data_IF_596639510180
#
_entry.id   IF_596639510180
#
_cell.length_a   1.000
_cell.length_b   1.000
_cell.length_c   1.000
_cell.angle_alpha   90.00
_cell.angle_beta   90.00
_cell.angle_gamma   90.00
#
_symmetry.space_group_name_H-M   'P 1'
#
loop_
_entity.id
_entity.type
_entity.pdbx_description
1 polymer ?
#
# COMPACT_ATOMS: atom_id res chain seq x y z
N UNK A 1 -4.29 3.46 -6.12
CA UNK A 1 -3.79 4.12 -5.61
C UNK A 1 -3.85 5.48 -6.45
N UNK A 2 -3.89 6.52 -6.06
CA UNK A 2 -4.33 7.60 -7.16
C UNK A 2 -3.31 8.77 -6.53
N UNK A 3 -1.89 9.19 -7.17
CA UNK A 3 -1.59 10.10 -6.89
C UNK A 3 -2.21 11.92 -7.93
N UNK A 4 -2.10 12.96 -7.73
CA UNK A 4 -2.68 14.03 -7.76
C UNK A 4 -1.27 14.87 -9.20
N UNK A 5 -0.46 13.67 -8.97
CA UNK A 5 0.85 14.11 -10.26
C UNK A 5 1.38 12.92 -10.31
N UNK A 6 2.61 12.92 -11.61
CA UNK A 6 3.61 12.01 -11.75
C UNK A 6 4.16 11.38 -10.34
N UNK A 7 4.45 10.28 -10.01
CA UNK A 7 5.50 9.69 -9.24
C UNK A 7 6.43 10.50 -8.97
N UNK A 8 6.65 11.63 -7.96
CA UNK A 8 8.04 12.13 -7.27
C UNK A 8 7.74 12.57 -6.24
N UNK A 9 8.79 13.03 -5.17
CA UNK A 9 8.98 13.50 -4.25
C UNK A 9 7.72 14.39 -3.95
N UNK A 10 6.75 14.62 -3.02
CA UNK A 10 5.77 15.72 -2.68
C UNK A 10 5.01 15.71 -3.50
N UNK A 11 4.92 14.59 -4.32
CA UNK A 11 3.05 13.45 -4.78
C UNK A 11 2.39 13.71 -3.59
N UNK A 12 1.04 14.17 -3.80
CA UNK A 12 0.16 13.67 -2.91
C UNK A 12 -0.89 12.57 -3.30
N UNK A 13 -1.68 11.59 -2.69
CA UNK A 13 -2.36 10.77 -2.48
C UNK A 13 -3.02 10.07 -1.66
N UNK A 14 -4.02 9.25 -1.99
CA UNK A 14 -4.54 8.92 -1.11
C UNK A 14 -6.12 8.07 -1.18
N UNK A 15 -6.73 7.17 -0.42
CA UNK A 15 -7.97 6.39 -0.35
C UNK A 15 -9.11 7.40 0.76
N UNK A 16 -9.69 7.66 0.25
CA UNK A 16 -11.00 8.63 1.17
C UNK A 16 -9.84 8.86 2.20
N UNK A 17 -9.94 8.54 3.89
CA UNK A 17 -9.72 9.66 4.76
C UNK A 17 -8.53 9.29 5.34
N UNK A 18 -7.34 8.00 4.18
CA UNK A 18 -6.49 7.92 4.38
C UNK A 18 -5.56 8.84 3.49
N UNK A 19 -4.76 9.42 3.68
CA UNK A 19 -3.75 11.03 2.67
C UNK A 19 -2.46 10.35 3.17
N UNK A 20 -1.55 10.63 2.30
CA UNK A 20 -0.18 10.69 2.10
C UNK A 20 0.41 11.77 1.22
N UNK A 21 1.74 11.33 1.25
CA UNK A 21 3.03 12.30 0.17
C UNK A 21 3.84 11.55 0.01
N UNK A 22 4.52 11.52 -1.03
CA UNK A 22 5.71 11.10 -1.47
C UNK A 22 7.07 11.35 -0.48
N UNK A 23 7.78 11.06 0.27
CA UNK A 23 8.16 12.12 1.18
C UNK A 23 9.95 11.38 0.42
N UNK A 24 10.17 10.09 0.03
CA UNK A 24 10.97 9.87 -0.47
C UNK A 24 10.87 8.75 -2.07
N UNK A 25 11.90 9.55 -2.99
CA UNK A 25 11.72 8.46 -4.35
C UNK A 25 13.34 8.17 -5.15
N UNK A 26 13.74 6.71 -4.89
CA UNK A 26 14.70 6.87 -5.36
C UNK A 26 14.22 5.81 -6.64
N UNK A 27 14.02 6.22 -8.27
CA UNK A 27 13.60 5.33 -9.52
C UNK A 27 14.01 4.16 -9.49
N UNK A 28 13.37 3.21 -9.49
CA UNK A 28 14.08 1.61 -9.56
C UNK A 28 14.46 1.06 -8.51
N UNK A 29 14.11 1.50 -7.32
CA UNK A 29 14.41 1.22 -5.78
C UNK A 29 13.93 1.05 -4.74
N UNK A 30 13.22 2.40 -4.21
CA UNK A 30 12.55 2.34 -3.29
C UNK A 30 11.92 3.58 -3.37
N UNK A 31 10.22 4.24 -3.08
CA UNK A 31 9.15 4.95 -2.74
C UNK A 31 8.95 4.64 -1.72
N UNK A 32 8.93 5.95 -0.39
CA UNK A 32 8.28 6.17 0.53
C UNK A 32 7.08 7.04 0.79
N UNK A 33 6.34 6.62 1.39
CA UNK A 33 4.92 7.81 1.60
C UNK A 33 4.82 7.94 3.19
N UNK A 34 4.67 9.38 3.50
CA UNK A 34 4.46 9.53 4.64
C UNK A 34 2.90 10.08 4.99
N UNK A 35 1.76 9.38 5.77
CA UNK A 35 0.93 9.74 6.31
C UNK A 35 0.80 11.32 6.35
N UNK A 36 -0.55 12.19 5.69
CA UNK A 36 -1.12 13.32 6.50
C UNK A 36 -0.83 13.31 8.48
N UNK A 37 -1.05 14.63 8.68
CA UNK A 37 -1.32 13.94 9.94
C UNK A 37 -3.25 13.65 10.07
N UNK A 38 -3.46 14.96 9.31
CA UNK A 38 -5.18 15.06 9.31
C UNK A 38 -5.84 13.18 9.54
N UNK A 39 -5.00 12.21 8.84
CA UNK A 39 -5.40 10.96 8.90
C UNK A 39 -5.73 10.03 10.25
N UNK A 40 -5.07 10.46 11.30
CA UNK A 40 -4.73 9.76 12.75
C UNK A 40 -3.94 9.01 12.95
N UNK A 41 -2.83 8.58 11.32
CA UNK A 41 -1.61 7.89 11.15
C UNK A 41 -0.83 9.07 11.42
N UNK A 42 0.25 8.42 12.41
CA UNK A 42 1.39 9.12 12.12
C UNK A 42 2.77 7.71 12.13
N UNK A 43 3.31 8.35 11.08
CA UNK A 43 4.43 6.95 10.22
C UNK A 43 4.35 7.46 8.90
N UNK A 44 4.90 6.22 8.21
CA UNK A 44 5.12 5.96 6.46
C UNK A 44 4.92 4.12 6.40
N UNK A 45 4.54 4.21 5.09
CA UNK A 45 4.77 3.00 4.38
C UNK A 45 5.58 3.43 3.16
N UNK A 46 6.54 2.24 2.82
CA UNK A 46 7.47 2.13 1.72
C UNK A 46 7.48 0.96 1.20
N UNK A 47 7.59 1.34 -0.09
CA UNK A 47 8.14 -0.06 -1.10
C UNK A 47 9.08 -0.03 -1.42
N UNK A 48 10.20 -0.95 -1.46
CA UNK A 48 11.30 -1.56 -2.29
C UNK A 48 11.87 -2.52 -3.00
N UNK A 49 12.56 -2.34 -3.74
CA UNK A 49 13.34 -3.34 -4.94
C UNK A 49 14.64 -4.17 -4.05
N UNK A 50 14.67 -5.20 -3.63
CA UNK A 50 15.96 -5.99 -3.41
C UNK A 50 16.27 -6.89 -4.67
N UNK A 51 17.25 -6.59 -5.38
CA UNK A 51 18.07 -7.63 -6.25
C UNK A 51 18.33 -8.65 -5.56
N UNK A 52 18.21 -10.40 -6.20
CA UNK A 52 18.65 -11.48 -5.21
C UNK A 52 19.84 -12.03 -5.66
N UNK A 53 19.71 -11.82 -7.61
CA UNK A 53 20.23 -12.29 -8.37
C UNK A 53 19.85 -11.38 -9.91
N UNK A 54 20.71 -12.36 -10.92
CA UNK A 54 19.97 -11.54 -12.26
C UNK A 54 19.04 -11.73 -13.23
N UNK A 55 17.69 -12.60 -12.23
CA UNK A 55 16.42 -12.97 -12.90
C UNK A 55 15.47 -12.75 -11.39
N UNK A 56 16.24 -12.41 -10.28
CA UNK A 56 15.08 -12.26 -9.55
C UNK A 56 15.25 -10.96 -8.48
N UNK A 57 14.20 -10.31 -8.64
CA UNK A 57 13.70 -9.14 -7.81
C UNK A 57 13.16 -8.99 -6.17
N UNK A 58 13.48 -9.03 -5.37
CA UNK A 58 12.35 -9.19 -3.88
C UNK A 58 11.47 -7.63 -4.03
N UNK A 59 10.00 -7.88 -4.26
CA UNK A 59 9.42 -6.50 -3.95
C UNK A 59 9.16 -6.45 -1.84
N UNK A 60 9.23 -5.50 -1.76
CA UNK A 60 9.26 -5.63 -0.15
C UNK A 60 8.22 -4.15 0.07
N UNK A 61 7.35 -4.48 0.86
CA UNK A 61 5.95 -3.60 1.78
C UNK A 61 6.89 -2.98 2.83
N UNK A 62 6.69 -2.41 3.73
CA UNK A 62 7.04 -2.17 4.99
C UNK A 62 5.76 -1.36 5.55
N UNK A 63 5.01 -1.13 6.65
CA UNK A 63 4.25 -0.12 7.13
C UNK A 63 4.64 0.11 8.42
N UNK A 64 5.24 1.20 8.90
CA UNK A 64 5.80 1.68 10.41
C UNK A 64 5.12 2.90 10.46
N UNK A 65 4.04 2.95 11.63
CA UNK A 65 3.40 4.13 12.28
C UNK A 65 2.34 3.66 13.50
N UNK A 66 1.84 4.50 14.07
CA UNK A 66 0.82 4.52 15.28
C UNK A 66 -0.37 5.71 14.88
N UNK A 67 -1.11 4.63 15.11
CA UNK A 67 -2.66 5.35 14.96
C UNK A 67 -3.52 6.07 15.97
N UNK A 68 -4.18 6.64 16.20
CA UNK A 68 -4.21 7.88 17.59
C UNK A 68 -5.83 7.95 17.37
N UNK A 69 -6.49 7.56 18.56
CA UNK A 69 -7.69 8.47 19.15
C UNK A 69 -8.69 7.27 18.08
N UNK A 70 -9.69 7.50 17.81
CA UNK A 70 -10.76 6.59 17.58
C UNK A 70 -10.03 5.19 15.72
N UNK A 71 -8.92 6.50 15.44
CA UNK A 71 -8.48 5.56 14.18
C UNK A 71 -7.51 4.16 14.78
N UNK A 72 -7.42 4.14 15.81
CA UNK A 72 -6.32 3.25 16.62
C UNK A 72 -7.47 1.78 16.37
N UNK A 73 -9.02 2.04 16.81
CA UNK A 73 -9.92 0.89 16.67
C UNK A 73 -10.34 0.42 15.05
N UNK A 74 -10.38 1.75 14.50
CA UNK A 74 -10.78 1.84 12.95
C UNK A 74 -9.68 1.34 12.05
N UNK A 75 -8.25 1.31 12.50
CA UNK A 75 -7.20 0.74 11.64
C UNK A 75 -7.15 -0.64 12.04
N UNK A 76 -7.06 -1.60 13.00
CA UNK A 76 -7.24 -2.58 13.43
C UNK A 76 -8.26 -3.54 13.00
N UNK A 77 -9.89 -2.71 12.45
CA UNK A 77 -11.14 -3.64 12.26
C UNK A 77 -11.12 -3.05 10.56
N UNK A 78 -10.80 -1.79 9.94
CA UNK A 78 -10.99 -2.14 8.69
C UNK A 78 -9.65 -2.04 7.68
N UNK A 79 -8.69 -0.79 8.50
CA UNK A 79 -7.73 -0.06 7.49
C UNK A 79 -6.65 -1.55 7.03
N UNK A 80 -6.42 -2.25 8.43
CA UNK A 80 -5.06 -3.36 7.80
C UNK A 80 -6.00 -3.86 7.09
N UNK A 81 -6.91 -5.18 7.41
CA UNK A 81 -7.26 -6.00 6.11
C UNK A 81 -7.51 -5.49 5.26
N UNK A 82 -8.01 -3.75 4.94
CA UNK A 82 -7.85 -3.96 3.49
C UNK A 82 -6.86 -3.21 2.96
N UNK A 83 -5.75 -2.94 3.73
CA UNK A 83 -4.14 -2.45 3.33
C UNK A 83 -3.81 -3.70 2.90
N UNK A 84 -3.85 -4.76 4.05
CA UNK A 84 -3.32 -6.15 3.28
C UNK A 84 -3.81 -6.40 1.96
N UNK A 85 -4.93 -6.63 1.94
CA UNK A 85 -5.45 -7.02 0.55
C UNK A 85 -4.88 -6.42 -0.63
N UNK A 86 -5.04 -4.87 -0.69
CA UNK A 86 -4.17 -4.07 -1.62
C UNK A 86 -3.02 -4.23 -2.23
N UNK A 87 -2.11 -4.54 -1.00
CA UNK A 87 -0.70 -4.88 -0.73
C UNK A 87 -0.68 -5.82 -1.39
N UNK A 88 -1.19 -7.02 -1.46
CA UNK A 88 -1.27 -8.51 -1.91
C UNK A 88 -1.68 -8.26 -3.72
N UNK A 89 -2.93 -7.43 -3.73
CA UNK A 89 -3.02 -7.62 -5.06
C UNK A 89 -1.72 -6.67 -5.89
N UNK A 90 -1.56 -5.84 -5.35
CA UNK A 90 -0.24 -4.61 -5.80
C UNK A 90 1.28 -5.85 -6.21
N UNK A 91 1.45 -6.84 -5.24
CA UNK A 91 2.21 -7.83 -5.30
C UNK A 91 2.10 -8.92 -6.63
N UNK A 92 1.01 -9.04 -6.72
CA UNK A 92 -0.08 -9.61 -7.81
C UNK A 92 0.26 -9.69 -9.15
N UNK A 93 -0.18 -8.40 -9.38
CA UNK A 93 0.40 -7.23 -10.35
C UNK A 93 1.26 -6.84 -10.99
N UNK A 94 2.68 -6.89 -9.93
CA UNK A 94 3.85 -6.71 -10.26
C UNK A 94 4.47 -7.92 -10.71
N UNK A 95 3.67 -9.08 -10.10
CA UNK A 95 4.39 -10.49 -10.71
C UNK A 95 3.69 -10.66 -11.93
N UNK A 96 2.52 -10.03 -12.63
CA UNK A 96 2.34 -10.51 -13.63
C UNK A 96 2.15 -9.50 -14.56
N UNK A 97 2.78 -7.97 -14.59
CA UNK A 97 3.24 -7.32 -15.36
C UNK A 97 4.64 -7.78 -15.83
N UNK A 98 5.54 -8.65 -15.24
CA UNK A 98 6.76 -9.19 -15.33
C UNK A 98 6.97 -10.54 -15.55
N UNK A 99 6.02 -11.44 -15.22
CA UNK A 99 6.60 -12.72 -15.46
C UNK A 99 5.30 -13.34 -16.65
N UNK A 100 4.53 -12.34 -16.85
CA UNK A 100 3.43 -12.76 -17.40
C UNK A 100 2.22 -13.57 -16.85
N UNK A 101 2.67 -14.09 -15.57
CA UNK A 101 1.34 -15.27 -14.55
C UNK A 101 1.26 -14.96 -13.31
N UNK A 102 1.01 -15.27 -12.61
CA UNK A 102 0.63 -14.99 -10.87
C UNK A 102 1.16 -16.53 -10.68
N UNK A 103 2.08 -17.03 -9.81
CA UNK A 103 2.46 -18.41 -9.35
C UNK A 103 1.21 -18.95 -8.17
N UNK A 104 0.96 -17.49 -7.51
CA UNK A 104 0.25 -17.71 -5.96
C UNK A 104 -0.71 -16.82 -6.29
N UNK A 105 -1.81 -16.57 -6.40
CA UNK A 105 -2.79 -15.58 -6.77
C UNK A 105 -3.50 -15.54 -5.33
N UNK A 106 -3.42 -13.86 -4.84
CA UNK A 106 -3.81 -13.73 -3.40
C UNK A 106 -5.35 -13.43 -3.33
N UNK A 107 -5.73 -14.04 -2.46
CA UNK A 107 -7.40 -14.88 -2.02
C UNK A 107 -7.82 -13.93 -0.65
N UNK A 108 -8.74 -13.06 -1.20
CA UNK A 108 -9.69 -12.16 -0.14
C UNK A 108 -10.31 -13.41 0.77
N UNK A 109 -10.02 -13.13 2.09
CA UNK A 109 -10.68 -13.56 3.43
C UNK A 109 -12.38 -12.91 2.88
N UNK A 110 -13.26 -13.70 3.49
CA UNK A 110 -14.36 -13.37 3.26
C UNK A 110 -14.68 -11.78 4.42
N UNK A 111 -14.17 -11.46 5.63
CA UNK A 111 -13.80 -10.45 5.84
C UNK A 111 -13.59 -9.05 5.22
N UNK A 112 -12.85 -9.26 4.18
CA UNK A 112 -12.42 -8.36 3.20
C UNK A 112 -13.45 -8.07 1.97
N UNK A 113 -13.89 -9.17 1.54
CA UNK A 113 -15.05 -8.49 1.03
C UNK A 113 -15.97 -7.97 1.49
N UNK A 114 -16.48 -8.45 2.60
CA UNK A 114 -17.44 -7.56 3.20
C UNK A 114 -17.23 -5.62 3.35
N UNK A 115 -15.77 -5.56 4.24
CA UNK A 115 -15.31 -4.54 4.01
C UNK A 115 -15.22 -3.78 2.47
N UNK A 116 -14.62 -4.69 1.41
CA UNK A 116 -14.33 -3.76 0.48
C UNK A 116 -16.08 -3.19 -0.34
N UNK A 117 -17.18 -3.79 -0.33
CA UNK A 117 -18.44 -3.78 -0.41
C UNK A 117 -19.27 -2.50 0.16
N UNK A 118 -18.82 -2.36 1.61
CA UNK A 118 -19.19 -1.53 2.37
C UNK A 118 -18.47 0.11 2.22
N UNK A 119 -16.92 -0.32 1.91
CA UNK A 119 -16.26 0.87 2.18
C UNK A 119 -16.26 1.71 0.49
N UNK A 120 -17.15 1.23 -0.81
CA UNK A 120 -17.14 1.59 -2.01
C UNK A 120 -16.08 1.11 -3.04
N UNK A 121 -15.02 -0.06 -2.31
CA UNK A 121 -13.93 -0.24 -3.41
C UNK A 121 -14.41 -1.14 -4.41
N UNK A 122 -14.20 -0.45 -5.34
CA UNK A 122 -14.52 -1.04 -6.62
C UNK A 122 -12.76 -2.26 -7.29
#
# INVERSE_FOLDING_TARGET
MVLDRPLAVGADGGHGVIRYYVSEYEPGRRVRFTFRPRTGIIGAHELSLDTLDDERTRIRHVLIGRARGAMRLMFSAVVAPLHDAVVEDLFDNAERETTGTVVRPATWSPRVRVLRRLTGGR
#
